data_IF_776883014126
#
_entry.id   IF_776883014126
#
_cell.length_a   1.000
_cell.length_b   1.000
_cell.length_c   1.000
_cell.angle_alpha   90.00
_cell.angle_beta   90.00
_cell.angle_gamma   90.00
#
_symmetry.space_group_name_H-M   'P 1'
#
loop_
_entity.id
_entity.type
_entity.pdbx_description
1 polymer ?
#
# COMPACT_ATOMS: atom_id res chain seq x y z
N UNK A 1 -4.30 1.92 -0.38
CA UNK A 1 -4.14 2.85 -1.27
C UNK A 1 -5.00 1.92 -2.69
N UNK A 2 -5.53 3.08 -3.49
CA UNK A 2 -6.09 1.92 -4.56
C UNK A 2 -5.32 1.37 -5.40
N UNK A 3 -5.52 0.03 -5.46
CA UNK A 3 -4.57 -1.02 -6.37
C UNK A 3 -4.08 -0.20 -7.94
N UNK A 4 -2.66 -0.23 -8.20
CA UNK A 4 -1.91 0.30 -9.42
C UNK A 4 -2.39 -0.06 -10.53
N UNK A 5 -3.06 -1.59 -10.57
CA UNK A 5 -3.89 -2.48 -12.00
C UNK A 5 -5.68 -1.49 -12.13
N UNK A 6 -6.10 -0.70 -11.18
CA UNK A 6 -7.79 -0.25 -11.30
C UNK A 6 -7.20 1.10 -12.26
N UNK A 7 -8.13 1.28 -13.10
CA UNK A 7 -8.27 2.86 -13.64
C UNK A 7 -9.94 3.50 -13.23
N UNK A 8 -9.90 4.64 -13.43
CA UNK A 8 -11.13 5.26 -13.56
C UNK A 8 -10.98 6.38 -14.55
N UNK A 9 -12.58 6.07 -15.39
CA UNK A 9 -13.51 7.18 -15.93
C UNK A 9 -12.74 8.41 -15.78
N UNK A 10 -12.67 9.30 -16.90
CA UNK A 10 -12.14 10.79 -17.01
C UNK A 10 -12.93 11.58 -16.02
N UNK A 11 -12.83 12.64 -15.48
CA UNK A 11 -13.91 13.65 -15.55
C UNK A 11 -15.29 13.12 -14.66
N UNK A 12 -15.40 12.00 -13.80
CA UNK A 12 -16.35 11.67 -12.83
C UNK A 12 -16.09 12.46 -11.55
N UNK A 13 -16.96 12.57 -10.84
CA UNK A 13 -16.96 13.38 -9.37
C UNK A 13 -16.79 11.88 -8.35
N UNK A 14 -17.39 11.10 -9.13
CA UNK A 14 -16.90 9.89 -8.09
C UNK A 14 -16.86 8.55 -9.20
N UNK A 15 -15.40 8.24 -9.90
CA UNK A 15 -14.84 7.50 -10.42
C UNK A 15 -15.27 5.85 -10.26
N UNK A 16 -15.80 5.01 -10.89
CA UNK A 16 -16.14 3.61 -11.05
C UNK A 16 -14.59 3.13 -11.61
N UNK A 17 -14.43 2.47 -10.86
CA UNK A 17 -13.87 2.04 -10.57
C UNK A 17 -12.98 0.36 -11.69
N UNK A 18 -12.04 0.24 -12.91
CA UNK A 18 -11.85 -0.81 -13.31
C UNK A 18 -10.81 -1.23 -12.97
N UNK A 19 -10.33 -3.00 -13.33
CA UNK A 19 -9.34 -3.78 -12.99
C UNK A 19 -8.95 -3.53 -14.38
N UNK A 20 -7.46 -3.67 -15.09
CA UNK A 20 -6.70 -3.86 -16.26
C UNK A 20 -7.14 -5.57 -16.40
N UNK A 21 -7.14 -5.85 -17.24
CA UNK A 21 -6.78 -7.44 -18.41
C UNK A 21 -6.02 -7.36 -18.39
N UNK A 22 -4.95 -8.90 -17.85
CA UNK A 22 -4.18 -9.57 -18.45
C UNK A 22 -4.09 -9.90 -19.66
N UNK A 23 -3.09 -9.81 -21.38
CA UNK A 23 -3.47 -9.73 -22.14
C UNK A 23 -1.18 -10.38 -22.28
N UNK A 24 -1.79 -10.37 -23.35
CA UNK A 24 -0.26 -10.92 -24.23
C UNK A 24 0.66 -10.06 -25.20
N UNK A 25 1.79 -9.96 -25.17
CA UNK A 25 2.19 -8.92 -25.64
C UNK A 25 2.08 -8.77 -27.03
N UNK A 26 1.98 -8.40 -28.29
CA UNK A 26 1.84 -8.22 -29.67
C UNK A 26 3.15 -7.60 -29.88
N UNK A 27 3.44 -7.61 -31.43
CA UNK A 27 4.12 -6.97 -32.26
C UNK A 27 4.28 -5.77 -31.77
N UNK A 28 3.38 -5.06 -31.48
CA UNK A 28 3.43 -3.57 -31.29
C UNK A 28 3.45 -2.79 -30.18
N UNK A 29 4.16 -3.63 -28.81
CA UNK A 29 4.17 -3.65 -27.79
C UNK A 29 5.58 -3.61 -27.19
N UNK A 30 6.48 -2.52 -27.02
CA UNK A 30 7.70 -2.79 -26.36
C UNK A 30 7.65 -1.93 -24.90
N UNK A 31 8.35 -3.18 -24.27
CA UNK A 31 8.85 -2.76 -22.72
C UNK A 31 10.27 -2.90 -22.19
N UNK A 32 10.74 -2.09 -21.97
CA UNK A 32 12.06 -2.77 -20.95
C UNK A 32 12.38 -3.61 -20.13
N UNK A 33 11.25 -4.36 -19.64
CA UNK A 33 10.81 -5.66 -18.76
C UNK A 33 10.02 -6.62 -19.66
N UNK A 34 10.92 -7.98 -19.79
CA UNK A 34 10.94 -9.03 -20.37
C UNK A 34 10.23 -9.99 -19.54
N UNK A 35 8.40 -9.36 -19.34
CA UNK A 35 7.48 -9.90 -18.59
C UNK A 35 6.31 -11.31 -19.40
N UNK A 36 6.05 -12.01 -19.81
CA UNK A 36 4.99 -12.86 -20.69
C UNK A 36 4.58 -12.12 -20.62
N UNK A 37 3.75 -11.03 -19.99
CA UNK A 37 2.23 -10.30 -20.01
C UNK A 37 2.39 -9.15 -19.64
N UNK A 38 1.32 -8.63 -19.64
CA UNK A 38 0.82 -6.72 -19.74
C UNK A 38 -0.42 -6.74 -19.48
N UNK A 39 -0.67 -5.68 -18.79
CA UNK A 39 -2.01 -5.17 -18.41
C UNK A 39 -2.80 -4.29 -19.05
N UNK A 40 -3.77 -4.54 -19.69
CA UNK A 40 -4.28 -3.43 -20.78
C UNK A 40 -5.80 -3.15 -20.06
N UNK A 41 -6.30 -2.34 -21.11
CA UNK A 41 -7.96 -1.46 -21.07
C UNK A 41 -8.51 -1.96 -21.91
N UNK A 42 -9.74 -3.08 -22.31
CA UNK A 42 -9.83 -3.35 -23.17
C UNK A 42 -11.11 -2.83 -23.72
N UNK A 43 -11.56 -1.80 -23.14
CA UNK A 43 -12.93 -1.16 -23.32
C UNK A 43 -12.84 0.38 -24.30
N UNK A 44 -12.95 0.31 -25.73
CA UNK A 44 -12.71 1.24 -26.00
C UNK A 44 -13.30 2.51 -26.42
N UNK A 45 -14.75 2.20 -25.52
CA UNK A 45 -15.60 3.68 -25.45
C UNK A 45 -15.54 4.61 -24.50
N UNK A 46 -14.51 4.22 -23.63
CA UNK A 46 -14.39 5.21 -22.45
C UNK A 46 -12.54 5.15 -21.86
N UNK A 47 -12.86 6.49 -22.14
CA UNK A 47 -11.27 7.51 -21.71
C UNK A 47 -10.79 7.12 -20.08
N UNK A 48 -10.19 6.18 -19.96
CA UNK A 48 -9.37 5.67 -18.48
C UNK A 48 -8.11 6.35 -18.22
N UNK A 49 -8.36 7.08 -16.73
CA UNK A 49 -6.57 6.96 -16.15
C UNK A 49 -6.48 6.15 -14.83
N UNK A 50 -5.70 6.31 -14.42
CA UNK A 50 -4.99 5.66 -13.28
C UNK A 50 -5.92 5.94 -11.83
N UNK A 51 -6.60 5.13 -11.00
CA UNK A 51 -7.37 6.02 -9.97
C UNK A 51 -5.94 5.85 -9.13
N UNK A 52 -6.24 7.73 -8.53
CA UNK A 52 -5.74 7.72 -7.51
C UNK A 52 -6.75 7.44 -6.21
N UNK A 53 -5.46 7.88 -4.98
CA UNK A 53 -6.66 8.32 -3.38
C UNK A 53 -6.61 6.44 -3.08
N UNK A 54 -7.91 6.49 -2.12
CA UNK A 54 -8.14 5.62 -1.21
C UNK A 54 -9.32 4.51 -2.09
N UNK A 55 -9.40 3.05 -1.65
CA UNK A 55 -10.44 2.35 -1.86
C UNK A 55 -10.74 2.10 -0.48
N UNK A 56 -11.99 1.62 -0.15
CA UNK A 56 -11.96 1.08 1.36
C UNK A 56 -11.89 -0.24 1.45
N UNK A 57 -12.32 -0.16 2.42
CA UNK A 57 -11.80 -2.44 2.97
C UNK A 57 -12.85 -3.04 2.29
N UNK A 58 -14.25 -2.37 1.78
CA UNK A 58 -15.30 -3.63 1.51
C UNK A 58 -14.90 -3.71 -0.30
N UNK A 59 -14.39 -2.34 -0.96
CA UNK A 59 -14.32 -2.57 -2.02
C UNK A 59 -12.75 -3.08 -2.48
N UNK A 60 -12.02 -2.90 -1.51
CA UNK A 60 -10.60 -4.25 -1.57
C UNK A 60 -11.16 -5.40 -1.37
N UNK A 61 -11.74 -5.98 -0.33
CA UNK A 61 -12.01 -7.09 -0.44
C UNK A 61 -12.73 -8.01 -1.57
N UNK A 62 -13.72 -6.50 -2.26
CA UNK A 62 -14.10 -7.09 -3.19
C UNK A 62 -13.58 -7.38 -4.42
N UNK A 63 -12.40 -6.67 -4.50
CA UNK A 63 -11.29 -6.20 -5.98
C UNK A 63 -10.49 -7.79 -5.37
N UNK A 64 -10.01 -8.11 -4.50
CA UNK A 64 -9.16 -9.09 -4.39
C UNK A 64 -10.02 -10.35 -4.53
N UNK A 65 -11.11 -10.33 -4.10
CA UNK A 65 -11.82 -11.77 -4.71
C UNK A 65 -12.44 -11.86 -6.08
N UNK A 66 -12.08 -10.94 -7.06
CA UNK A 66 -11.85 -11.12 -8.17
C UNK A 66 -13.13 -10.72 -9.30
N UNK A 67 -14.25 -10.00 -7.63
CA UNK A 67 -15.26 -8.90 -8.42
C UNK A 67 -14.81 -7.47 -8.80
N UNK A 68 -15.40 -7.46 -10.05
CA UNK A 68 -14.77 -5.93 -10.94
C UNK A 68 -16.22 -5.18 -10.97
N UNK A 69 -17.22 -5.49 -10.56
CA UNK A 69 -18.42 -4.79 -10.52
C UNK A 69 -18.71 -3.98 -9.39
N UNK A 70 -19.44 -2.83 -9.60
CA UNK A 70 -19.47 -1.66 -8.60
C UNK A 70 -18.06 -1.35 -7.46
N UNK A 71 -17.23 -1.89 -8.20
CA UNK A 71 -16.23 -0.62 -7.57
C UNK A 71 -16.11 0.82 -7.36
N UNK A 72 -15.73 1.39 -6.45
CA UNK A 72 -15.72 2.58 -6.14
C UNK A 72 -14.79 3.40 -5.44
N UNK A 73 -13.99 4.50 -6.04
CA UNK A 73 -12.84 5.56 -5.29
C UNK A 73 -13.86 5.99 -4.40
N UNK A 74 -12.70 6.17 -3.04
CA UNK A 74 -13.33 6.55 -1.97
C UNK A 74 -12.70 8.23 -1.68
N UNK A 75 -13.66 9.37 -1.09
CA UNK A 75 -13.22 10.91 -1.35
C UNK A 75 -11.59 10.33 -0.37
N UNK A 76 -10.70 11.27 -0.79
CA UNK A 76 -9.42 11.54 -0.21
C UNK A 76 -9.36 12.83 0.54
N UNK A 77 -10.49 13.01 1.04
CA UNK A 77 -10.43 14.19 1.99
C UNK A 77 -10.32 14.09 3.52
N UNK A 78 -9.43 13.09 3.90
CA UNK A 78 -9.18 12.55 5.02
C UNK A 78 -8.14 13.21 5.80
N UNK A 79 -7.36 14.11 5.36
CA UNK A 79 -6.28 14.93 5.71
C UNK A 79 -6.20 16.41 5.16
N UNK A 80 -6.59 17.55 6.10
CA UNK A 80 -6.47 18.79 5.60
C UNK A 80 -4.74 19.29 5.95
N UNK A 81 -4.08 20.35 5.41
CA UNK A 81 -3.17 21.16 5.30
C UNK A 81 -2.81 22.21 6.81
N UNK A 82 -2.49 22.33 7.75
CA UNK A 82 -2.40 23.26 8.65
C UNK A 82 -0.90 23.62 8.81
N UNK A 83 -0.68 24.52 7.66
CA UNK A 83 0.65 25.07 7.80
C UNK A 83 1.21 26.07 9.44
N UNK A 84 2.34 25.70 9.90
CA UNK A 84 2.37 26.35 10.64
C UNK A 84 4.01 27.33 10.55
N UNK A 85 3.87 28.42 10.90
CA UNK A 85 4.90 29.82 11.15
C UNK A 85 5.43 29.54 12.53
N UNK A 86 6.94 29.65 13.01
CA UNK A 86 7.57 29.81 14.11
C UNK A 86 8.44 30.51 13.80
N UNK A 87 8.69 31.23 15.21
CA UNK A 87 10.22 31.87 15.52
C UNK A 87 10.81 31.68 16.64
N UNK A 88 12.09 31.63 16.48
CA UNK A 88 12.58 31.83 17.65
C UNK A 88 12.56 33.05 18.39
N UNK A 89 12.70 33.35 19.62
CA UNK A 89 12.78 34.32 20.46
C UNK A 89 14.17 34.68 21.10
N UNK A 90 15.03 35.87 21.09
CA UNK A 90 16.20 36.20 21.85
C UNK A 90 15.38 36.41 23.20
N UNK A 91 16.06 35.40 24.32
CA UNK A 91 15.40 35.59 25.46
C UNK A 91 16.19 37.04 26.30
N UNK A 92 16.88 38.19 25.68
CA UNK A 92 17.22 39.22 26.18
C UNK A 92 16.55 40.17 25.82
N UNK A 93 16.39 40.36 24.35
CA UNK A 93 15.44 41.68 23.73
C UNK A 93 14.33 41.48 23.82
N UNK A 94 13.71 39.53 24.16
CA UNK A 94 12.35 39.55 23.64
C UNK A 94 11.47 39.32 22.57
N UNK A 95 12.70 40.44 21.46
CA UNK A 95 12.22 39.57 19.83
C UNK A 95 12.65 38.51 19.14
N UNK A 96 12.05 38.92 17.83
CA UNK A 96 12.06 37.32 17.39
C UNK A 96 13.98 37.42 16.88
N UNK A 97 14.59 36.79 17.09
CA UNK A 97 16.02 36.41 16.33
C UNK A 97 16.40 36.00 14.93
N UNK A 98 17.20 36.87 14.59
CA UNK A 98 17.52 37.07 12.90
C UNK A 98 17.76 35.70 12.23
N UNK A 99 17.49 35.35 11.45
CA UNK A 99 17.27 33.88 10.62
C UNK A 99 16.79 32.99 11.11
N UNK A 100 15.78 33.22 12.49
CA UNK A 100 14.93 32.08 13.03
C UNK A 100 13.67 32.16 13.00
N UNK A 101 13.15 32.35 11.47
CA UNK A 101 11.95 31.69 10.90
C UNK A 101 11.51 30.66 10.58
N UNK A 102 10.59 29.83 10.87
CA UNK A 102 10.64 28.79 10.30
C UNK A 102 9.49 28.21 9.61
N UNK A 103 9.12 27.58 8.70
CA UNK A 103 7.47 26.98 8.38
C UNK A 103 7.08 25.28 8.40
N UNK A 104 6.53 24.70 9.16
CA UNK A 104 6.42 23.38 8.74
C UNK A 104 4.50 23.60 8.22
N UNK A 105 4.76 22.33 7.01
CA UNK A 105 3.15 22.14 6.18
C UNK A 105 2.57 20.89 7.48
N UNK A 106 2.14 21.61 8.26
CA UNK A 106 1.43 20.02 9.25
C UNK A 106 0.43 19.40 8.47
N UNK A 107 0.03 18.60 8.98
CA UNK A 107 -1.23 17.61 8.32
C UNK A 107 -2.17 17.25 9.88
N UNK A 108 -3.61 17.68 9.05
CA UNK A 108 -4.24 17.27 10.50
C UNK A 108 -5.64 16.62 10.21
N UNK A 109 -6.45 15.37 10.99
CA UNK A 109 -7.64 15.09 10.46
C UNK A 109 -8.39 15.67 10.05
N UNK A 110 -8.82 15.68 8.65
CA UNK A 110 -10.52 16.17 8.49
C UNK A 110 -11.18 15.94 9.80
N UNK A 111 -11.37 14.96 10.03
CA UNK A 111 -12.61 14.67 11.65
C UNK A 111 -11.52 13.85 12.67
N UNK A 112 -11.76 14.23 13.89
CA UNK A 112 -11.75 13.87 14.72
C UNK A 112 -11.64 11.91 14.82
N UNK A 113 -12.46 11.40 14.37
CA UNK A 113 -12.80 10.16 14.43
C UNK A 113 -11.76 9.23 13.58
N UNK A 114 -10.93 10.14 12.51
CA UNK A 114 -9.67 9.15 12.17
C UNK A 114 -8.91 9.15 12.54
N UNK A 115 -8.39 8.25 12.15
CA UNK A 115 -7.26 7.91 13.21
C UNK A 115 -6.06 6.59 12.32
N UNK A 116 -5.21 6.01 12.18
CA UNK A 116 -4.24 4.87 12.08
C UNK A 116 -4.95 3.41 12.64
N UNK A 117 -4.47 2.22 12.06
CA UNK A 117 -4.60 1.64 12.20
C UNK A 117 -3.24 0.72 12.00
N UNK A 118 -3.18 0.02 12.91
CA UNK A 118 -1.53 -0.52 13.12
C UNK A 118 -1.47 -1.97 13.56
N UNK A 119 -1.44 -3.03 12.92
CA UNK A 119 -1.17 -4.05 13.46
C UNK A 119 0.12 -4.71 13.76
N UNK A 120 0.43 -5.16 15.28
CA UNK A 120 1.47 -5.14 15.95
C UNK A 120 1.33 -6.59 16.37
N UNK A 121 3.08 -7.50 16.48
CA UNK A 121 2.95 -8.44 17.25
C UNK A 121 4.53 -8.42 18.01
N UNK A 122 4.11 -9.38 18.97
CA UNK A 122 5.44 -9.45 20.07
C UNK A 122 6.11 -8.34 20.76
N UNK A 123 4.61 -8.00 21.18
CA UNK A 123 4.09 -6.45 22.16
C UNK A 123 3.21 -6.68 23.37
N UNK A 124 3.64 -7.68 24.47
CA UNK A 124 2.37 -8.05 25.53
C UNK A 124 2.63 -6.65 26.47
N UNK A 125 3.55 -6.05 26.66
CA UNK A 125 3.65 -4.94 27.70
C UNK A 125 2.58 -3.93 27.30
N UNK A 126 2.22 -3.55 26.09
CA UNK A 126 1.22 -2.35 25.55
C UNK A 126 -0.07 -2.40 26.31
N UNK A 127 -0.33 -1.21 27.15
CA UNK A 127 -1.77 -1.00 27.64
C UNK A 127 -2.24 -0.86 26.32
N UNK A 128 -3.77 -1.22 27.30
CA UNK A 128 -5.57 -1.35 26.22
C UNK A 128 -5.64 0.04 25.64
N UNK A 129 -4.92 1.23 26.23
CA UNK A 129 -5.20 2.80 25.46
C UNK A 129 -4.13 3.35 26.56
N UNK A 130 -4.05 4.47 25.89
CA UNK A 130 -3.03 5.42 26.37
C UNK A 130 -2.75 6.76 25.45
N UNK A 131 -1.46 7.24 25.81
CA UNK A 131 -0.66 8.55 25.12
C UNK A 131 0.45 8.06 24.28
N UNK A 132 0.41 8.31 22.80
CA UNK A 132 1.95 7.87 22.00
C UNK A 132 2.30 9.33 21.43
N UNK A 133 3.63 9.50 21.45
CA UNK A 133 4.32 10.26 20.94
C UNK A 133 4.66 9.86 18.73
N UNK A 134 3.94 10.20 18.10
CA UNK A 134 4.11 9.97 16.62
C UNK A 134 4.03 11.43 16.03
N UNK A 135 4.75 11.33 14.90
CA UNK A 135 5.59 11.87 14.26
C UNK A 135 6.97 13.41 14.66
N UNK A 136 7.09 13.73 13.89
CA UNK A 136 7.93 15.10 14.59
C UNK A 136 7.00 15.85 15.62
N UNK A 137 8.36 16.75 15.88
CA UNK A 137 7.67 18.13 16.90
C UNK A 137 6.86 17.28 18.18
N UNK A 138 7.01 16.03 18.59
CA UNK A 138 6.82 15.65 19.95
C UNK A 138 4.92 15.42 19.99
N UNK A 139 4.49 15.03 18.66
CA UNK A 139 2.75 15.37 18.69
C UNK A 139 2.46 14.16 19.58
N UNK A 140 1.65 14.21 20.06
CA UNK A 140 1.12 13.24 21.41
C UNK A 140 -0.10 12.91 20.35
N UNK A 141 -0.75 11.31 20.42
CA UNK A 141 -1.75 10.68 19.76
C UNK A 141 -2.31 9.83 21.23
N UNK A 142 -3.75 9.84 21.07
CA UNK A 142 -4.62 8.48 22.03
C UNK A 142 -4.43 7.60 20.83
N UNK A 143 -4.19 6.48 22.04
CA UNK A 143 -4.37 4.88 21.45
C UNK A 143 -5.58 4.47 21.96
N UNK A 144 -5.84 3.27 21.36
CA UNK A 144 -6.30 2.02 22.18
C UNK A 144 -6.13 0.81 20.98
N UNK A 145 -6.33 -0.17 21.76
CA UNK A 145 -6.40 -1.72 21.40
C UNK A 145 -7.88 -1.36 20.80
N UNK A 146 -8.16 -2.34 19.44
CA UNK A 146 -9.36 -2.77 19.01
C UNK A 146 -9.32 -4.21 18.60
N UNK A 147 -10.34 -4.85 18.71
CA UNK A 147 -10.53 -6.00 18.81
C UNK A 147 -10.62 -6.43 17.22
N UNK A 148 -10.71 -6.03 16.52
CA UNK A 148 -11.18 -5.92 14.98
C UNK A 148 -9.56 -6.37 14.46
N UNK A 149 -9.92 -7.42 13.52
CA UNK A 149 -8.52 -7.91 12.32
C UNK A 149 -8.49 -7.18 11.38
N UNK A 150 -7.24 -6.57 10.98
CA UNK A 150 -7.43 -5.78 9.79
C UNK A 150 -7.13 -6.40 8.39
N UNK A 151 -7.08 -7.73 8.47
CA UNK A 151 -7.25 -9.01 7.45
C UNK A 151 -8.93 -8.79 6.70
N UNK A 152 -8.56 -8.03 5.42
CA UNK A 152 -9.82 -7.96 4.94
C UNK A 152 -10.91 -9.41 4.33
N UNK A 153 -10.59 -10.12 5.18
CA UNK A 153 -11.13 -11.40 4.56
C UNK A 153 -11.54 -12.17 5.87
N UNK A 154 -12.71 -12.80 4.92
CA UNK A 154 -13.22 -13.96 6.55
C UNK A 154 -12.65 -15.12 6.18
N UNK A 155 -13.40 -15.84 6.94
CA UNK A 155 -12.71 -17.75 6.32
C UNK A 155 -13.78 -18.18 5.21
N UNK A 156 -14.83 -17.55 4.74
CA UNK A 156 -15.71 -17.83 3.67
C UNK A 156 -14.97 -17.63 2.52
N UNK A 157 -14.14 -16.12 2.68
CA UNK A 157 -13.99 -15.26 1.61
C UNK A 157 -12.09 -16.30 1.21
N UNK A 158 -11.64 -16.73 2.28
CA UNK A 158 -10.46 -17.41 2.37
C UNK A 158 -10.64 -18.61 1.18
N UNK A 159 -11.62 -19.35 1.49
CA UNK A 159 -11.94 -20.50 0.74
C UNK A 159 -12.58 -20.28 -0.77
N UNK A 160 -13.07 -19.09 -0.75
CA UNK A 160 -13.48 -18.36 -2.27
C UNK A 160 -12.39 -18.05 -3.14
N UNK A 161 -11.38 -17.35 -2.57
CA UNK A 161 -10.00 -17.14 -3.09
C UNK A 161 -9.49 -18.01 -3.46
N UNK A 162 -9.40 -19.19 -2.52
CA UNK A 162 -8.45 -20.91 -3.02
C UNK A 162 -9.48 -21.11 -4.10
N UNK A 163 -10.19 -21.41 -4.10
CA UNK A 163 -11.05 -22.11 -5.60
C UNK A 163 -11.03 -21.14 -6.69
N UNK A 164 -10.92 -19.74 -6.61
CA UNK A 164 -10.47 -18.42 -7.83
C UNK A 164 -9.12 -19.02 -7.98
N UNK A 165 -8.21 -19.01 -7.21
CA UNK A 165 -6.90 -19.27 -7.73
C UNK A 165 -6.32 -20.51 -8.26
N UNK A 166 -6.86 -21.65 -7.55
CA UNK A 166 -6.84 -22.91 -7.98
C UNK A 166 -7.34 -22.87 -9.26
N UNK A 167 -8.69 -22.58 -9.67
CA UNK A 167 -9.18 -22.39 -11.08
C UNK A 167 -8.80 -21.77 -11.96
N UNK A 168 -8.09 -20.67 -11.68
CA UNK A 168 -7.62 -19.43 -12.67
C UNK A 168 -5.65 -20.25 -12.51
N UNK A 169 -5.20 -20.88 -12.10
CA UNK A 169 -4.06 -21.17 -12.05
C UNK A 169 -2.86 -20.00 -12.04
N UNK A 170 -3.79 -18.79 -11.57
CA UNK A 170 -2.90 -17.03 -11.02
C UNK A 170 -3.40 -16.77 -9.70
N UNK A 171 -3.17 -15.81 -9.33
CA UNK A 171 -3.37 -14.72 -8.27
C UNK A 171 -2.56 -13.90 -8.89
N UNK A 172 -3.07 -12.49 -7.81
CA UNK A 172 -2.52 -11.47 -7.64
C UNK A 172 -1.97 -10.90 -6.21
N UNK A 173 -0.87 -10.24 -6.01
CA UNK A 173 -0.52 -9.56 -4.75
C UNK A 173 -0.07 -8.09 -4.94
N UNK A 174 -1.02 -7.94 -4.02
CA UNK A 174 -1.50 -6.51 -3.88
C UNK A 174 -0.76 -5.76 -2.71
N UNK A 175 0.14 -4.96 -2.89
CA UNK A 175 1.24 -4.38 -1.39
C UNK A 175 0.05 -2.78 -0.91
N UNK A 176 0.06 -3.12 0.37
CA UNK A 176 -0.99 -2.54 1.30
C UNK A 176 -0.09 -1.03 1.87
N UNK A 177 1.88 -1.63 2.11
CA UNK A 177 2.57 -0.70 2.82
C UNK A 177 3.54 -0.61 1.06
N UNK A 178 4.67 0.43 1.76
CA UNK A 178 5.81 0.14 0.57
C UNK A 178 6.08 -0.52 1.06
N UNK A 179 7.32 -1.72 -0.20
CA UNK A 179 8.38 -2.55 -0.14
C UNK A 179 9.89 -2.23 -0.60
N UNK A 180 10.68 -2.87 -0.03
CA UNK A 180 11.98 -2.83 -0.21
C UNK A 180 12.29 -3.94 -0.09
N UNK A 181 12.46 -3.85 -1.69
CA UNK A 181 13.30 -5.29 -2.78
C UNK A 181 14.35 -4.84 -2.88
N UNK A 182 15.52 -6.03 -3.24
CA UNK A 182 17.60 -6.03 -3.43
C UNK A 182 17.42 -5.66 -4.60
N UNK A 183 16.16 -5.79 -5.24
CA UNK A 183 16.01 -6.61 -7.21
C UNK A 183 15.84 -4.84 -7.89
N UNK A 184 15.43 -3.85 -7.24
CA UNK A 184 14.85 -2.71 -6.95
C UNK A 184 12.70 -2.82 -7.11
N UNK A 185 12.11 -2.89 -7.79
CA UNK A 185 10.84 -3.56 -7.91
C UNK A 185 10.64 -4.69 -8.09
N UNK A 186 11.11 -5.79 -8.34
CA UNK A 186 11.26 -7.36 -8.37
C UNK A 186 11.33 -8.03 -7.03
N UNK A 187 10.43 -8.76 -6.76
CA UNK A 187 10.02 -9.47 -5.18
C UNK A 187 11.46 -10.54 -6.04
N UNK A 188 12.60 -10.53 -5.30
CA UNK A 188 13.20 -12.02 -5.47
C UNK A 188 12.99 -13.27 -4.74
N UNK A 189 12.56 -13.15 -3.41
CA UNK A 189 12.42 -13.80 -2.27
C UNK A 189 11.13 -14.53 -2.21
N UNK A 190 10.78 -14.98 -3.53
CA UNK A 190 9.10 -15.55 -3.02
C UNK A 190 9.09 -17.09 -3.30
N UNK A 191 8.40 -17.75 -2.91
CA UNK A 191 8.28 -19.29 -3.59
C UNK A 191 8.44 -19.94 -5.03
N UNK A 192 9.20 -20.69 -4.79
CA UNK A 192 9.61 -21.62 -6.14
C UNK A 192 8.32 -21.81 -7.29
N UNK A 193 7.52 -21.78 -6.87
CA UNK A 193 6.03 -22.50 -7.51
C UNK A 193 5.40 -21.28 -7.96
N UNK A 194 5.41 -20.46 -8.27
CA UNK A 194 5.12 -19.15 -8.84
C UNK A 194 6.41 -18.46 -10.03
N UNK A 195 5.87 -17.66 -10.99
CA UNK A 195 6.36 -17.09 -11.94
C UNK A 195 5.52 -15.70 -12.16
N UNK A 196 6.30 -14.79 -11.97
CA UNK A 196 5.79 -13.41 -11.97
C UNK A 196 5.54 -13.46 -14.10
N UNK A 197 4.03 -12.78 -14.44
CA UNK A 197 3.78 -12.99 -15.70
C UNK A 197 3.76 -11.52 -16.01
N UNK A 198 3.53 -10.47 -14.76
CA UNK A 198 3.24 -8.78 -15.19
C UNK A 198 2.86 -8.10 -13.68
N UNK A 199 3.01 -6.87 -13.58
CA UNK A 199 3.48 -5.64 -12.59
C UNK A 199 2.50 -4.67 -12.99
N UNK A 200 1.60 -3.72 -12.29
CA UNK A 200 0.78 -2.83 -12.13
C UNK A 200 2.35 -2.10 -11.02
N UNK A 201 3.50 -1.27 -11.32
CA UNK A 201 4.69 -0.74 -10.28
C UNK A 201 4.04 0.86 -10.61
N UNK A 202 4.00 1.37 -9.37
CA UNK A 202 4.09 3.20 -9.23
C UNK A 202 5.41 3.83 -9.37
N UNK A 203 5.81 5.02 -9.65
CA UNK A 203 6.84 5.48 -9.43
C UNK A 203 7.54 5.97 -7.72
N UNK A 204 8.95 5.06 -8.24
CA UNK A 204 9.61 4.41 -6.65
C UNK A 204 9.28 5.76 -5.66
N UNK A 205 8.92 5.55 -4.72
CA UNK A 205 9.25 6.68 -3.29
C UNK A 205 10.52 6.62 -2.91
N UNK A 206 10.84 7.18 -1.78
CA UNK A 206 12.14 7.01 -1.31
C UNK A 206 11.73 7.12 0.63
N UNK A 207 12.67 6.42 1.17
CA UNK A 207 12.41 5.88 2.40
C UNK A 207 12.96 6.39 3.04
N UNK A 208 13.49 7.35 4.35
CA UNK A 208 14.47 6.96 5.28
C UNK A 208 14.37 6.80 6.63
N UNK A 209 14.65 7.65 7.78
CA UNK A 209 13.94 8.26 8.62
C UNK A 209 15.53 8.06 9.78
N UNK A 210 15.16 8.40 10.70
CA UNK A 210 15.65 8.98 12.31
C UNK A 210 16.50 7.58 12.89
N UNK A 211 17.54 7.38 13.22
CA UNK A 211 17.71 6.67 14.72
C UNK A 211 17.82 7.30 15.31
N UNK A 212 16.99 7.43 16.57
CA UNK A 212 17.30 8.15 18.22
C UNK A 212 18.00 7.72 18.87
N UNK A 213 18.07 6.40 18.68
CA UNK A 213 19.34 5.88 19.98
C UNK A 213 20.75 6.56 19.37
N UNK A 214 21.08 6.31 18.27
CA UNK A 214 22.68 7.07 18.13
C UNK A 214 22.60 8.79 17.46
N UNK A 215 21.28 9.00 17.58
CA UNK A 215 20.85 10.84 16.87
C UNK A 215 21.71 10.71 15.43
N UNK A 216 21.27 10.08 14.78
CA UNK A 216 21.80 10.24 12.82
C UNK A 216 20.83 9.76 12.17
N UNK A 217 20.72 10.00 11.03
CA UNK A 217 19.76 9.73 10.04
C UNK A 217 20.12 8.03 9.40
N UNK A 218 18.97 7.41 9.43
CA UNK A 218 18.61 5.59 8.76
C UNK A 218 18.93 6.04 7.20
N UNK A 219 19.52 4.89 6.97
CA UNK A 219 20.04 4.76 5.59
C UNK A 219 18.65 4.97 4.65
N UNK A 220 18.95 5.67 3.51
CA UNK A 220 17.73 5.89 2.74
C UNK A 220 17.18 4.85 1.41
N UNK A 221 16.00 4.77 1.23
CA UNK A 221 16.00 3.45 0.13
C UNK A 221 14.82 3.53 -0.60
N UNK A 222 15.21 3.61 -1.61
CA UNK A 222 14.39 3.50 -3.17
C UNK A 222 13.24 2.45 -2.70
N UNK A 223 11.78 2.68 -2.84
CA UNK A 223 10.42 1.50 -2.46
C UNK A 223 10.28 1.33 -3.33
N UNK A 224 9.14 0.22 -3.88
CA UNK A 224 8.35 0.13 -4.54
C UNK A 224 6.94 0.71 -3.61
N UNK A 225 5.97 1.59 -4.50
CA UNK A 225 4.89 2.58 -3.59
C UNK A 225 3.84 1.10 -3.09
N UNK A 226 3.41 1.50 -2.16
CA UNK A 226 1.94 0.86 -1.88
C UNK A 226 1.17 1.05 -3.06
N UNK A 227 0.30 0.17 -2.67
CA UNK A 227 -0.54 0.00 -4.19
C UNK A 227 -0.27 -0.72 -5.04
N UNK A 228 0.85 -0.84 -5.40
CA UNK A 228 1.69 -1.85 -6.71
C UNK A 228 1.22 -3.22 -6.28
N UNK A 229 0.61 -3.72 -7.46
CA UNK A 229 0.08 -5.06 -7.82
C UNK A 229 1.16 -5.95 -8.56
N UNK A 230 1.24 -7.29 -8.19
CA UNK A 230 1.83 -8.45 -9.27
C UNK A 230 1.29 -9.32 -9.40
N UNK A 231 1.14 -9.74 -10.57
CA UNK A 231 0.79 -10.94 -11.01
C UNK A 231 1.50 -12.22 -11.07
N UNK A 232 0.94 -13.46 -10.51
CA UNK A 232 1.78 -14.43 -10.75
C UNK A 232 1.19 -15.58 -11.32
N UNK A 233 1.85 -16.55 -11.92
CA UNK A 233 1.02 -17.71 -12.13
C UNK A 233 1.18 -19.10 -11.71
N UNK A 234 1.17 -19.92 -11.35
CA UNK A 234 1.55 -21.20 -10.44
C UNK A 234 2.15 -22.20 -11.45
N UNK A 235 3.01 -22.78 -10.73
CA UNK A 235 3.52 -24.03 -11.91
C UNK A 235 2.23 -25.76 -11.44
N UNK A 236 2.51 -26.28 -12.31
CA UNK A 236 1.66 -27.45 -12.02
C UNK A 236 1.73 -27.89 -11.17
N UNK A 237 3.10 -27.96 -10.07
CA UNK A 237 2.94 -29.05 -8.71
C UNK A 237 2.94 -28.22 -7.80
N UNK A 238 2.15 -26.99 -7.75
CA UNK A 238 1.96 -25.76 -6.87
C UNK A 238 1.17 -25.98 -5.26
N UNK A 239 1.36 -25.50 -4.21
CA UNK A 239 0.90 -26.31 -3.30
C UNK A 239 -0.14 -24.69 -3.01
N UNK A 240 -1.17 -24.54 -3.47
CA UNK A 240 -2.14 -23.38 -3.48
C UNK A 240 -1.96 -22.52 -1.71
N UNK A 241 -2.74 -23.45 -0.73
CA UNK A 241 -2.74 -23.44 0.35
C UNK A 241 -1.44 -22.79 1.29
N UNK A 242 -0.46 -23.48 0.61
CA UNK A 242 0.55 -23.08 1.41
C UNK A 242 1.38 -21.66 0.52
N UNK A 243 1.11 -21.45 -0.79
CA UNK A 243 1.57 -20.29 -1.11
C UNK A 243 0.75 -18.91 -0.59
N UNK A 244 -0.20 -19.57 -0.76
CA UNK A 244 -1.35 -17.90 -0.12
C UNK A 244 -0.79 -17.76 1.63
N UNK A 245 -0.48 -18.92 2.08
CA UNK A 245 -0.67 -18.70 3.66
C UNK A 245 0.77 -17.86 3.89
N UNK A 246 1.90 -18.58 2.81
CA UNK A 246 2.82 -17.69 2.88
C UNK A 246 3.24 -15.89 2.16
N UNK A 247 2.08 -15.91 1.65
CA UNK A 247 2.30 -14.53 1.40
C UNK A 247 1.21 -13.39 1.82
N UNK A 248 0.07 -13.97 1.39
CA UNK A 248 -1.25 -13.22 2.39
C UNK A 248 -1.11 -12.59 3.64
N UNK A 249 -1.17 -11.53 3.97
CA UNK A 249 -1.10 -10.95 5.30
C UNK A 249 -0.21 -11.11 5.68
N UNK A 250 1.15 -10.97 4.92
CA UNK A 250 2.97 -11.07 5.79
C UNK A 250 3.21 -10.23 4.90
N UNK A 251 4.55 -9.50 5.57
CA UNK A 251 5.50 -8.23 5.24
C UNK A 251 6.64 -9.33 4.37
N UNK A 252 6.68 -9.06 3.22
CA UNK A 252 7.36 -9.66 1.84
C UNK A 252 8.90 -8.79 1.67
N UNK A 253 8.59 -7.68 2.26
CA UNK A 253 9.98 -6.77 1.66
C UNK A 253 11.15 -7.62 2.85
N UNK A 254 12.65 -7.40 1.56
CA UNK A 254 13.73 -7.81 1.52
C UNK A 254 14.50 -7.24 2.86
N UNK A 255 13.97 -6.04 2.90
CA UNK A 255 14.37 -4.88 4.34
C UNK A 255 13.64 -4.93 5.12
N UNK A 256 13.80 -4.32 6.60
CA UNK A 256 12.96 -3.74 7.51
C UNK A 256 11.17 -4.03 7.07
N UNK A 257 10.99 -5.62 6.93
CA UNK A 257 10.04 -5.82 7.28
C UNK A 257 9.08 -5.82 8.65
N UNK A 258 9.83 -6.35 9.37
CA UNK A 258 9.30 -6.29 10.82
C UNK A 258 8.55 -4.89 11.43
N UNK A 259 9.37 -3.64 10.53
CA UNK A 259 8.64 -2.42 10.68
C UNK A 259 7.87 -2.20 9.74
N UNK A 260 7.08 -3.32 8.96
CA UNK A 260 5.27 -3.13 8.31
C UNK A 260 5.78 -2.70 6.98
N UNK A 261 7.44 -2.64 6.38
CA UNK A 261 6.80 -2.69 4.69
C UNK A 261 7.03 -3.51 4.14
N UNK A 262 6.22 -3.92 3.15
CA UNK A 262 5.77 -4.79 2.61
C UNK A 262 4.27 -5.77 2.49
N UNK A 263 3.95 -5.29 3.49
CA UNK A 263 2.26 -5.85 4.12
C UNK A 263 1.59 -6.25 2.70
N UNK A 264 1.32 -7.50 2.40
CA UNK A 264 0.96 -8.34 0.98
C UNK A 264 -0.12 -8.87 0.91
N UNK A 265 -1.51 -8.56 0.37
CA UNK A 265 -2.66 -9.16 0.25
C UNK A 265 -2.88 -9.91 -0.87
N UNK A 266 -3.01 -11.56 -0.69
CA UNK A 266 -3.71 -12.22 -1.98
C UNK A 266 -5.00 -11.59 -2.90
N UNK A 267 -5.19 -11.79 -3.72
CA UNK A 267 -6.55 -11.42 -5.14
C UNK A 267 -6.67 -12.66 -6.14
N UNK A 268 -7.84 -13.25 -6.72
CA UNK A 268 -8.07 -13.93 -7.18
C UNK A 268 -7.49 -12.97 -8.08
N UNK A 269 -7.38 -13.23 -9.89
CA UNK A 269 -7.35 -12.72 -11.44
C UNK A 269 -8.53 -12.42 -12.06
#
# INVERSE_FOLDING_TARGET
PTPRDIVSEKQSQHPRLYPLSIELPTDTFASNTKLPALLAWKNSTKQVEHADGYISCDNLRKYLLGETRGLMSEESNFITDEPKVGITRNYKTLTAAEGMLYRINMKRFADSKLGFVVDVDGIDQLPEEGLIKLGGEGKGFAYRKISQKNDPFSDDDWTTLQDKVEAAEKFKLYLATHAIFHEGWFPKNLPPDIELITAAVGNHATVGGWDVAHGRSKSTYRVVPAGSVYYFKLTNDADVDKILNCLHYKNISDQRAQEGFGLAYIGAV
#
